data_IF_289274745375
#
_entry.id   IF_289274745375
#
_cell.length_a   1.000
_cell.length_b   1.000
_cell.length_c   1.000
_cell.angle_alpha   90.00
_cell.angle_beta   90.00
_cell.angle_gamma   90.00
#
_symmetry.space_group_name_H-M   'P 1'
#
loop_
_entity.id
_entity.type
_entity.pdbx_description
1 polymer ?
#
# COMPACT_ATOMS: atom_id res chain seq x y z
N UNK A 1 2.82 -8.20 -16.50
CA UNK A 1 0.96 -8.94 -17.63
C UNK A 1 1.81 -10.07 -17.58
N UNK A 2 2.33 -10.27 -18.08
CA UNK A 2 3.03 -11.86 -18.81
C UNK A 2 2.26 -12.77 -17.75
N UNK A 3 3.19 -12.39 -16.07
CA UNK A 3 2.52 -13.00 -15.01
C UNK A 3 1.04 -13.34 -14.77
N UNK A 4 0.10 -12.10 -15.40
CA UNK A 4 -1.05 -11.94 -14.98
C UNK A 4 -2.01 -13.18 -15.96
N UNK A 5 -1.11 -12.61 -17.58
CA UNK A 5 -1.61 -13.60 -18.21
C UNK A 5 -1.85 -15.27 -18.24
N UNK A 6 -0.58 -15.80 -17.86
CA UNK A 6 -0.08 -16.98 -16.92
C UNK A 6 -1.05 -17.11 -16.02
N UNK A 7 -1.77 -16.76 -15.07
CA UNK A 7 -2.53 -17.37 -14.13
C UNK A 7 -3.83 -17.58 -15.06
N UNK A 8 -4.25 -16.49 -15.09
CA UNK A 8 -5.59 -16.44 -16.18
C UNK A 8 -5.46 -17.31 -17.49
N UNK A 9 -4.39 -18.08 -17.78
CA UNK A 9 -4.40 -18.98 -18.50
C UNK A 9 -4.49 -20.48 -17.94
N UNK A 10 -4.29 -20.84 -16.99
CA UNK A 10 -3.63 -21.61 -15.93
C UNK A 10 -5.29 -21.88 -14.97
N UNK A 11 -5.97 -20.78 -14.38
CA UNK A 11 -6.81 -20.45 -13.54
C UNK A 11 -8.37 -21.28 -14.66
N UNK A 12 -8.39 -21.16 -15.93
CA UNK A 12 -8.75 -21.88 -17.15
C UNK A 12 -9.21 -23.68 -16.19
N UNK A 13 -8.11 -24.21 -16.14
CA UNK A 13 -8.19 -25.82 -16.09
C UNK A 13 -8.38 -25.79 -14.47
N UNK A 14 -7.70 -25.30 -13.58
CA UNK A 14 -7.66 -25.32 -11.67
C UNK A 14 -9.29 -25.05 -11.37
N UNK A 15 -9.31 -25.68 -10.17
CA UNK A 15 -10.27 -26.00 -9.42
C UNK A 15 -10.23 -25.18 -8.05
N UNK A 16 -9.00 -25.57 -7.43
CA UNK A 16 -8.46 -25.53 -5.96
C UNK A 16 -6.75 -24.65 -6.07
N UNK A 17 -7.28 -22.78 -5.56
CA UNK A 17 -6.23 -21.92 -6.36
C UNK A 17 -5.55 -21.48 -4.64
N UNK A 18 -3.91 -21.89 -4.39
CA UNK A 18 -3.27 -21.42 -3.39
C UNK A 18 -2.76 -20.19 -3.66
N UNK A 19 -3.08 -19.20 -2.93
CA UNK A 19 -2.01 -17.47 -3.27
C UNK A 19 -1.29 -17.24 -1.47
N UNK A 20 0.23 -17.30 -2.21
CA UNK A 20 0.67 -17.62 -0.95
C UNK A 20 1.37 -15.58 -0.97
N UNK A 21 0.87 -15.13 0.02
CA UNK A 21 1.03 -13.90 0.68
C UNK A 21 -0.58 -13.15 0.80
N UNK A 22 -0.55 -12.47 1.93
CA UNK A 22 -1.70 -11.73 2.70
C UNK A 22 -1.86 -10.83 2.47
N UNK A 23 -0.75 -9.77 1.73
CA UNK A 23 -0.42 -8.70 1.38
C UNK A 23 -1.19 -8.09 0.13
N UNK A 24 -1.49 -6.71 -0.39
CA UNK A 24 -2.98 -6.24 -1.37
C UNK A 24 -3.20 -7.42 -2.31
N UNK A 25 -1.55 -7.54 -3.45
CA UNK A 25 -1.54 -8.08 -4.38
C UNK A 25 -1.88 -9.38 -4.05
N UNK A 26 -1.57 -10.04 -3.26
CA UNK A 26 -2.23 -11.83 -2.60
C UNK A 26 -3.73 -11.64 -2.41
N UNK A 27 -4.01 -10.74 -1.79
CA UNK A 27 -5.75 -10.54 -1.39
C UNK A 27 -6.31 -10.52 -2.80
N UNK A 28 -5.96 -9.90 -3.90
CA UNK A 28 -6.69 -9.08 -5.49
C UNK A 28 -6.45 -10.14 -5.85
N UNK A 29 -4.98 -11.26 -6.42
CA UNK A 29 -4.94 -12.24 -7.13
C UNK A 29 -6.34 -13.54 -6.32
N UNK A 30 -6.19 -13.66 -5.46
CA UNK A 30 -7.19 -14.95 -4.56
C UNK A 30 -8.47 -13.91 -5.15
N UNK A 31 -9.10 -13.00 -4.28
CA UNK A 31 -10.15 -12.84 -4.97
C UNK A 31 -10.50 -12.33 -6.80
N UNK A 32 -9.81 -12.19 -7.21
CA UNK A 32 -9.82 -12.83 -8.77
C UNK A 32 -10.01 -14.06 -9.28
N UNK A 33 -9.20 -14.48 -9.05
CA UNK A 33 -9.63 -16.10 -8.71
C UNK A 33 -10.77 -16.68 -8.53
N UNK A 34 -10.92 -16.17 -7.52
CA UNK A 34 -12.40 -16.80 -6.41
C UNK A 34 -13.65 -16.00 -7.55
N UNK A 35 -13.32 -14.75 -8.34
CA UNK A 35 -14.36 -14.28 -9.03
C UNK A 35 -14.42 -15.14 -10.20
N UNK A 36 -13.53 -16.07 -10.60
CA UNK A 36 -13.26 -16.87 -11.88
C UNK A 36 -13.77 -18.53 -11.64
N UNK A 37 -14.68 -18.70 -9.71
CA UNK A 37 -14.90 -19.74 -10.12
C UNK A 37 -14.48 -20.70 -9.07
N UNK A 38 -13.05 -20.57 -8.93
CA UNK A 38 -12.38 -21.32 -8.20
C UNK A 38 -12.39 -21.45 -6.84
N UNK A 39 -11.88 -22.41 -6.24
CA UNK A 39 -11.90 -22.25 -4.50
C UNK A 39 -10.35 -21.69 -4.16
N UNK A 40 -10.53 -20.44 -3.93
CA UNK A 40 -9.26 -19.79 -3.30
C UNK A 40 -8.76 -19.36 -1.82
N UNK A 41 -7.64 -20.23 -1.61
CA UNK A 41 -7.11 -19.84 -0.55
C UNK A 41 -5.87 -19.46 -0.32
N UNK A 42 -6.52 -17.93 0.37
CA UNK A 42 -4.89 -16.93 0.86
C UNK A 42 -3.81 -17.80 1.92
N UNK A 43 -2.67 -18.07 1.91
CA UNK A 43 -1.98 -18.21 3.18
C UNK A 43 -0.91 -17.32 3.41
N UNK A 44 -0.66 -16.73 4.31
CA UNK A 44 0.11 -15.75 5.12
C UNK A 44 0.86 -16.29 6.16
N UNK A 45 2.26 -16.25 6.19
CA UNK A 45 3.07 -16.26 7.13
C UNK A 45 2.70 -15.33 8.54
N UNK A 46 2.56 -14.23 8.26
CA UNK A 46 2.49 -13.60 9.67
C UNK A 46 0.89 -13.75 10.04
N UNK A 47 0.88 -13.47 11.51
CA UNK A 47 -0.78 -13.31 12.35
C UNK A 47 -1.68 -12.60 11.90
N UNK A 48 -1.67 -11.54 10.93
CA UNK A 48 -2.46 -10.91 10.13
C UNK A 48 -2.46 -10.52 8.91
N UNK A 49 -3.65 -10.17 8.36
CA UNK A 49 -3.14 -9.55 6.97
C UNK A 49 -2.94 -8.50 6.67
N UNK A 50 -2.34 -8.03 5.49
CA UNK A 50 -1.75 -6.76 5.43
C UNK A 50 -0.90 -5.86 6.70
N UNK A 51 -0.12 -7.03 7.18
CA UNK A 51 0.41 -6.41 8.15
C UNK A 51 1.48 -5.29 8.36
N UNK A 52 1.65 -4.76 6.78
CA UNK A 52 2.57 -3.64 6.62
C UNK A 52 1.53 -2.37 6.83
N UNK A 53 0.42 -2.41 6.73
CA UNK A 53 -0.51 -1.02 6.93
C UNK A 53 -1.59 -1.31 7.81
N UNK A 54 -1.55 -2.28 8.32
CA UNK A 54 -3.13 -2.37 9.42
C UNK A 54 -2.17 -3.49 10.95
N UNK A 55 -2.91 -2.52 12.11
CA UNK A 55 -2.88 -3.42 12.97
C UNK A 55 -3.46 -4.71 13.39
N UNK A 56 -3.61 -5.30 14.22
CA UNK A 56 -3.78 -6.72 14.91
C UNK A 56 -5.54 -6.35 14.59
N UNK A 57 -6.15 -5.57 14.82
CA UNK A 57 -7.41 -4.69 15.13
C UNK A 57 -7.90 -4.99 13.62
N UNK A 58 -7.36 -3.99 13.28
CA UNK A 58 -7.90 -3.69 11.90
C UNK A 58 -7.58 -4.91 10.38
N UNK A 59 -6.24 -5.80 10.85
CA UNK A 59 -6.03 -7.00 10.21
C UNK A 59 -7.18 -8.34 10.54
N UNK A 60 -7.65 -8.14 11.49
CA UNK A 60 -8.94 -9.10 12.27
C UNK A 60 -10.46 -8.63 11.29
N UNK A 61 -10.61 -7.08 10.83
CA UNK A 61 -11.88 -6.96 10.16
C UNK A 61 -11.60 -7.14 9.19
N UNK A 62 -10.54 -6.52 8.09
CA UNK A 62 -10.52 -6.76 6.92
C UNK A 62 -10.59 -8.73 6.38
N UNK A 63 -9.42 -9.33 7.59
CA UNK A 63 -9.81 -10.93 7.59
C UNK A 63 -11.16 -11.08 7.36
N UNK A 64 -12.32 -10.89 8.36
CA UNK A 64 -13.58 -11.45 8.30
C UNK A 64 -14.46 -10.71 7.12
N UNK A 65 -14.21 -9.50 7.01
CA UNK A 65 -14.88 -8.87 5.74
C UNK A 65 -14.54 -9.93 4.40
N UNK A 66 -13.26 -9.89 4.29
CA UNK A 66 -12.80 -10.88 3.13
C UNK A 66 -13.16 -12.71 3.03
N UNK A 67 -13.48 -13.17 4.49
CA UNK A 67 -13.81 -14.42 4.12
C UNK A 67 -15.22 -14.40 4.30
N UNK A 68 -16.23 -12.96 4.59
CA UNK A 68 -17.15 -12.82 4.09
C UNK A 68 -17.38 -13.30 2.95
N UNK A 69 -16.58 -13.08 2.14
CA UNK A 69 -16.52 -13.10 0.32
C UNK A 69 -16.81 -14.85 -0.21
N UNK A 70 -16.81 -15.17 0.52
CA UNK A 70 -16.30 -16.51 0.03
C UNK A 70 -14.92 -17.66 -0.18
N UNK A 71 -13.88 -16.14 0.38
CA UNK A 71 -11.89 -16.95 0.44
C UNK A 71 -12.09 -17.09 1.46
N UNK A 72 -11.30 -18.27 1.33
CA UNK A 72 -10.51 -19.02 2.83
C UNK A 72 -9.40 -18.01 2.88
N UNK A 73 -8.75 -17.87 4.65
CA UNK A 73 -7.87 -17.21 4.73
C UNK A 73 -7.18 -18.00 5.98
N UNK A 74 -5.92 -18.79 5.33
CA UNK A 74 -4.76 -19.36 6.62
C UNK A 74 -3.63 -18.30 6.86
N UNK A 75 -4.02 -17.57 8.44
CA UNK A 75 -2.71 -17.03 9.07
C UNK A 75 -1.54 -18.03 9.85
N UNK A 76 -0.30 -17.75 9.86
CA UNK A 76 0.66 -17.77 10.87
C UNK A 76 1.26 -19.40 10.30
N UNK A 77 0.88 -19.24 8.62
CA UNK A 77 1.31 -20.93 7.96
C UNK A 77 2.27 -20.26 7.58
N UNK A 78 3.51 -20.85 7.18
CA UNK A 78 5.20 -20.62 6.32
C UNK A 78 5.37 -21.92 5.86
N UNK A 79 4.92 -21.54 4.38
CA UNK A 79 4.58 -21.89 3.11
C UNK A 79 6.42 -22.61 2.83
N UNK A 80 6.92 -23.70 2.51
CA UNK A 80 8.34 -24.19 2.87
C UNK A 80 8.27 -25.23 1.73
N UNK A 81 7.35 -26.09 1.05
CA UNK A 81 7.68 -26.90 -0.13
C UNK A 81 6.23 -26.71 -1.03
N UNK A 82 6.44 -26.88 -2.45
CA UNK A 82 5.48 -27.28 -3.32
C UNK A 82 5.39 -28.63 -3.62
N UNK A 83 4.40 -29.35 -3.76
CA UNK A 83 4.63 -30.98 -4.46
C UNK A 83 3.95 -30.39 -5.88
N UNK A 84 4.69 -31.59 -6.61
CA UNK A 84 4.08 -31.79 -8.16
C UNK A 84 3.55 -33.11 -8.12
N UNK A 85 2.98 -33.97 -9.65
CA UNK A 85 2.81 -35.59 -9.68
C UNK A 85 3.95 -35.75 -10.45
N UNK A 86 4.00 -36.78 -11.14
CA UNK A 86 5.22 -37.14 -12.14
C UNK A 86 4.84 -36.35 -13.69
N UNK A 87 3.89 -35.72 -13.92
CA UNK A 87 3.61 -34.97 -14.35
C UNK A 87 4.24 -33.45 -14.90
N UNK A 88 4.39 -33.09 -13.71
CA UNK A 88 5.08 -31.79 -13.04
C UNK A 88 3.80 -30.45 -13.05
N UNK A 89 2.87 -31.27 -12.87
CA UNK A 89 1.56 -30.46 -11.92
C UNK A 89 1.47 -30.33 -10.70
N UNK A 90 1.43 -29.24 -10.04
CA UNK A 90 1.69 -28.77 -8.47
C UNK A 90 0.40 -29.76 -8.07
N UNK A 91 0.15 -30.32 -6.90
CA UNK A 91 -0.64 -30.74 -6.22
C UNK A 91 -0.81 -30.79 -4.64
N UNK A 92 -0.14 -29.74 -4.14
CA UNK A 92 -0.20 -29.23 -2.95
C UNK A 92 0.96 -28.01 -2.51
N UNK A 93 0.50 -27.48 -1.43
CA UNK A 93 1.89 -27.00 -0.98
C UNK A 93 1.44 -27.47 0.59
N UNK A 94 3.10 -27.54 0.82
CA UNK A 94 3.49 -27.69 2.44
C UNK A 94 3.76 -26.63 3.37
N UNK A 95 3.34 -26.82 4.63
CA UNK A 95 3.88 -25.69 5.66
C UNK A 95 4.91 -26.64 6.61
N UNK A 96 5.67 -24.88 7.27
CA UNK A 96 6.17 -25.78 8.05
C UNK A 96 6.20 -26.43 9.35
N UNK A 97 5.44 -26.67 9.96
CA UNK A 97 4.66 -27.77 10.32
C UNK A 97 4.22 -28.91 10.11
N UNK A 98 4.42 -29.29 8.97
CA UNK A 98 4.27 -30.87 8.39
C UNK A 98 2.88 -31.01 7.87
N UNK A 99 1.83 -29.72 7.73
CA UNK A 99 0.43 -29.86 6.98
C UNK A 99 0.78 -29.63 5.75
N UNK A 100 -0.52 -30.06 5.08
CA UNK A 100 -0.63 -29.68 3.51
C UNK A 100 -2.11 -29.04 3.22
N UNK A 101 -1.96 -28.05 1.83
CA UNK A 101 -2.89 -27.85 1.55
C UNK A 101 -2.79 -28.14 0.14
N UNK A 102 -3.85 -28.88 -0.44
CA UNK A 102 -4.28 -29.29 -2.02
C UNK A 102 -4.55 -28.35 -2.97
N UNK A 103 -3.94 -28.43 -3.84
CA UNK A 103 -4.37 -27.33 -5.10
C UNK A 103 -3.89 -27.50 -6.02
N UNK A 104 -4.40 -27.12 -7.09
CA UNK A 104 -3.86 -27.27 -8.64
C UNK A 104 -3.29 -26.38 -9.22
N UNK A 105 -3.44 -24.86 -8.71
CA UNK A 105 -3.08 -23.43 -8.84
C UNK A 105 -1.87 -22.53 -7.80
N UNK A 106 -1.01 -22.30 -8.12
CA UNK A 106 0.01 -22.01 -6.77
C UNK A 106 0.21 -20.30 -7.53
N UNK A 107 -0.19 -19.13 -6.77
CA UNK A 107 0.45 -18.13 -7.02
C UNK A 107 0.87 -16.94 -5.76
N UNK A 108 2.63 -17.20 -6.48
CA UNK A 108 3.28 -16.41 -5.40
C UNK A 108 2.98 -14.85 -5.48
N UNK A 109 3.08 -14.40 -4.09
CA UNK A 109 2.54 -12.91 -4.09
C UNK A 109 3.29 -12.61 -2.84
N UNK A 110 4.52 -12.93 -2.47
CA UNK A 110 5.02 -12.77 -1.38
C UNK A 110 6.38 -11.35 -1.44
N UNK A 111 5.86 -10.55 -1.89
CA UNK A 111 6.05 -9.33 -1.75
C UNK A 111 7.57 -9.05 -2.76
N UNK A 112 8.03 -7.85 -2.79
CA UNK A 112 9.38 -7.86 -4.26
C UNK A 112 10.41 -7.54 -3.39
N UNK A 113 11.58 -7.78 -3.96
CA UNK A 113 13.19 -7.86 -3.63
C UNK A 113 13.51 -6.32 -4.90
N UNK A 114 14.37 -5.49 -4.39
CA UNK A 114 14.86 -4.25 -5.15
C UNK A 114 16.03 -5.24 -5.98
N UNK A 115 16.23 -5.08 -7.59
CA UNK A 115 16.72 -5.47 -8.69
C UNK A 115 18.15 -4.24 -7.89
N UNK A 116 19.05 -5.05 -7.70
CA UNK A 116 20.54 -4.79 -7.60
C UNK A 116 21.45 -5.38 -7.72
N UNK A 117 21.26 -6.08 -9.06
CA UNK A 117 22.41 -6.97 -9.02
C UNK A 117 23.52 -6.19 -10.06
N UNK A 118 23.18 -5.42 -11.02
CA UNK A 118 24.37 -4.54 -11.61
C UNK A 118 24.82 -3.56 -10.87
N UNK A 119 24.14 -2.85 -9.85
CA UNK A 119 24.84 -2.18 -8.79
C UNK A 119 26.21 -3.22 -7.87
N UNK A 120 26.00 -4.24 -7.22
CA UNK A 120 26.87 -5.06 -6.85
C UNK A 120 28.19 -5.63 -7.79
N UNK A 121 27.46 -5.88 -8.86
CA UNK A 121 28.90 -6.33 -9.70
C UNK A 121 29.64 -4.66 -10.12
N UNK A 122 29.25 -4.11 -10.42
CA UNK A 122 30.07 -2.51 -10.29
C UNK A 122 30.45 -1.92 -8.91
N UNK A 123 30.03 -2.61 -8.03
CA UNK A 123 30.88 -2.26 -6.76
C UNK A 123 29.90 -1.49 -5.63
N UNK A 124 28.87 -0.92 -5.91
CA UNK A 124 28.31 -0.15 -5.14
C UNK A 124 27.81 -0.52 -3.71
N UNK A 125 27.90 -0.07 -2.73
CA UNK A 125 27.44 0.10 -1.61
C UNK A 125 26.06 -0.33 -1.70
N UNK A 126 25.46 -2.01 -0.96
CA UNK A 126 24.28 -1.82 -1.41
C UNK A 126 22.99 -2.74 -0.04
N UNK A 127 22.55 -2.50 0.74
CA UNK A 127 21.88 -3.06 1.92
C UNK A 127 20.81 -3.65 1.48
N UNK A 128 19.80 -3.32 1.66
CA UNK A 128 18.49 -3.63 1.83
C UNK A 128 18.15 -3.25 -0.50
N UNK A 129 18.88 -1.84 -0.39
CA UNK A 129 18.56 -1.23 -2.22
C UNK A 129 19.76 -0.71 -1.87
N UNK A 130 19.95 -0.25 -3.29
CA UNK A 130 21.45 0.87 -3.30
C UNK A 130 21.14 2.05 -2.87
N UNK A 131 22.35 2.34 -2.23
CA UNK A 131 22.42 3.65 -0.99
C UNK A 131 22.43 4.79 -1.46
N UNK A 132 21.87 5.96 -1.42
CA UNK A 132 21.83 7.29 -1.81
C UNK A 132 21.69 8.45 -0.89
N UNK A 133 22.42 9.64 -1.45
CA UNK A 133 22.08 10.47 -0.60
C UNK A 133 21.00 11.57 -1.28
N UNK A 134 20.92 12.60 -0.26
CA UNK A 134 19.68 13.33 -0.49
C UNK A 134 19.51 13.83 -2.18
N UNK A 135 20.39 13.75 -2.81
CA UNK A 135 20.50 13.88 -4.12
C UNK A 135 20.18 13.21 -5.14
N UNK A 136 19.93 11.58 -4.61
CA UNK A 136 19.65 10.17 -5.19
C UNK A 136 20.57 10.17 -5.70
N UNK A 137 21.88 10.55 -5.08
CA UNK A 137 23.56 10.11 -5.73
C UNK A 137 24.01 8.91 -5.33
N UNK A 138 24.44 8.06 -6.07
CA UNK A 138 25.09 6.82 -5.29
C UNK A 138 26.04 7.54 -4.03
N UNK A 139 26.54 6.89 -2.54
CA UNK A 139 27.10 7.26 -1.75
C UNK A 139 28.59 6.81 -2.33
N UNK A 140 29.06 6.17 -2.93
CA UNK A 140 30.44 5.53 -3.39
C UNK A 140 30.89 5.97 -4.87
N UNK A 141 29.99 6.45 -6.05
CA UNK A 141 30.47 7.47 -6.92
C UNK A 141 29.52 8.79 -7.60
N UNK A 142 30.24 9.47 -7.49
CA UNK A 142 29.79 11.25 -7.62
C UNK A 142 28.71 11.42 -9.01
N UNK A 143 29.03 10.31 -9.72
CA UNK A 143 28.76 10.44 -11.07
C UNK A 143 27.46 8.97 -11.58
N UNK A 144 27.08 8.51 -9.97
CA UNK A 144 26.09 7.43 -10.32
C UNK A 144 24.66 7.53 -9.73
N UNK A 145 23.57 7.76 -10.47
CA UNK A 145 22.23 8.04 -9.96
C UNK A 145 21.60 7.32 -9.60
N UNK A 146 20.44 6.61 -8.51
CA UNK A 146 19.63 5.92 -8.47
C UNK A 146 18.41 6.51 -8.41
N UNK A 147 17.66 5.89 -8.66
CA UNK A 147 15.80 6.33 -8.58
C UNK A 147 14.96 4.82 -8.23
N UNK A 148 13.87 4.97 -7.95
CA UNK A 148 13.13 3.95 -7.39
C UNK A 148 12.62 2.82 -6.75
N UNK A 149 12.34 2.16 -7.00
CA UNK A 149 12.29 0.81 -5.77
C UNK A 149 13.57 0.17 -5.56
N UNK A 150 14.88 0.58 -6.33
CA UNK A 150 16.13 0.06 -6.26
C UNK A 150 17.10 1.00 -5.26
N UNK A 151 16.60 2.39 -5.25
CA UNK A 151 16.77 3.32 -3.92
C UNK A 151 16.50 2.86 -2.45
N UNK A 152 17.48 2.97 -1.69
CA UNK A 152 17.36 3.54 -0.31
C UNK A 152 18.35 4.76 -0.13
N UNK A 153 17.44 5.23 0.40
CA UNK A 153 17.47 6.94 0.82
C UNK A 153 17.51 6.50 2.61
N UNK A 154 18.19 7.31 3.44
CA UNK A 154 18.28 6.84 4.65
C UNK A 154 17.45 6.02 5.59
N UNK A 155 18.21 4.45 4.87
CA UNK A 155 17.38 3.38 5.09
C UNK A 155 16.38 3.23 4.63
N UNK A 156 15.30 3.80 3.87
CA UNK A 156 13.81 3.96 3.79
C UNK A 156 14.38 3.26 2.36
N UNK A 157 13.02 2.45 2.00
CA UNK A 157 13.11 1.61 0.53
C UNK A 157 11.25 2.04 -0.03
N UNK A 158 11.03 2.42 -0.82
CA UNK A 158 9.78 2.90 -1.26
C UNK A 158 9.30 1.95 -2.32
N UNK A 159 8.07 1.54 -2.13
CA UNK A 159 7.54 0.54 -3.13
C UNK A 159 6.12 1.59 -3.69
N UNK A 160 6.16 2.51 -3.09
CA UNK A 160 4.83 3.24 -3.55
C UNK A 160 5.45 4.20 -4.76
N UNK A 161 4.71 4.47 -6.13
CA UNK A 161 5.05 5.11 -7.29
C UNK A 161 4.98 7.00 -6.89
N UNK A 162 4.56 7.50 -5.62
CA UNK A 162 4.47 8.53 -5.38
C UNK A 162 5.74 9.20 -4.87
N UNK A 163 6.70 8.20 -3.82
CA UNK A 163 8.15 8.64 -3.53
C UNK A 163 8.67 8.68 -4.64
N UNK A 164 8.54 7.79 -5.44
CA UNK A 164 9.47 7.60 -7.07
C UNK A 164 9.41 8.60 -7.98
N UNK A 165 8.42 9.29 -8.20
CA UNK A 165 8.10 10.64 -8.49
C UNK A 165 8.88 11.95 -7.70
N UNK A 166 8.85 12.08 -6.69
CA UNK A 166 9.01 13.08 -6.10
C UNK A 166 10.85 12.69 -5.69
N UNK A 167 11.41 11.77 -6.09
CA UNK A 167 13.06 11.11 -5.72
C UNK A 167 13.26 11.66 -7.54
N UNK A 168 12.58 11.38 -8.30
CA UNK A 168 12.89 11.60 -10.13
C UNK A 168 12.58 12.97 -10.06
N UNK A 169 11.82 14.10 -9.47
CA UNK A 169 11.62 15.38 -9.48
C UNK A 169 13.12 16.17 -8.75
N UNK A 170 13.43 15.78 -8.04
CA UNK A 170 14.75 16.12 -6.54
C UNK A 170 15.88 15.94 -7.84
N UNK A 171 16.13 14.55 -8.14
CA UNK A 171 17.34 14.09 -9.15
C UNK A 171 17.31 14.94 -10.66
N UNK A 172 16.21 15.26 -11.68
CA UNK A 172 15.85 16.16 -12.20
C UNK A 172 16.84 17.50 -12.35
N UNK A 173 16.17 18.18 -10.98
CA UNK A 173 16.32 19.57 -10.41
C UNK A 173 17.97 19.64 -10.29
N UNK A 174 18.58 18.84 -9.73
CA UNK A 174 19.69 18.69 -9.51
C UNK A 174 20.55 18.17 -10.53
N UNK A 175 20.22 17.88 -11.42
CA UNK A 175 20.94 17.20 -12.51
C UNK A 175 20.99 18.51 -13.61
N UNK A 176 19.77 18.89 -13.92
CA UNK A 176 19.69 20.16 -14.94
C UNK A 176 20.45 21.68 -14.29
N UNK A 177 20.78 21.47 -12.90
CA UNK A 177 20.84 23.10 -11.35
C UNK A 177 20.19 23.73 -11.73
N UNK A 178 18.67 23.18 -12.19
CA UNK A 178 17.45 23.87 -11.99
C UNK A 178 17.20 24.54 -10.88
N UNK A 179 17.10 23.01 -9.26
CA UNK A 179 17.38 24.16 -8.18
C UNK A 179 18.34 23.49 -7.82
N UNK A 180 19.54 24.18 -7.34
CA UNK A 180 20.65 23.48 -6.84
C UNK A 180 20.31 23.39 -5.35
N UNK A 181 19.05 23.94 -4.87
CA UNK A 181 19.05 23.10 -3.40
C UNK A 181 18.14 21.95 -2.85
N UNK A 182 17.25 21.75 -4.28
CA UNK A 182 16.56 20.34 -4.47
C UNK A 182 17.48 19.12 -3.66
N UNK A 183 16.89 18.61 -2.60
CA UNK A 183 16.86 17.72 -1.59
C UNK A 183 16.14 16.73 -1.21
N UNK A 184 16.32 15.62 -1.55
CA UNK A 184 14.84 14.51 -1.06
C UNK A 184 15.08 14.13 0.53
N UNK A 185 14.06 14.68 1.33
CA UNK A 185 14.04 14.15 2.69
C UNK A 185 12.85 13.38 2.92
N UNK A 186 12.65 12.43 2.44
CA UNK A 186 12.04 11.07 2.31
C UNK A 186 10.25 11.70 1.84
N UNK A 187 9.34 10.61 1.64
CA UNK A 187 8.47 10.63 1.46
C UNK A 187 7.77 10.54 2.67
N UNK A 188 6.11 11.14 2.44
CA UNK A 188 5.03 10.95 3.30
C UNK A 188 4.64 9.86 2.57
N UNK A 189 3.99 8.85 3.04
CA UNK A 189 3.22 7.35 2.35
C UNK A 189 1.84 7.41 2.89
N UNK A 190 0.93 7.37 1.54
CA UNK A 190 -0.36 6.92 2.22
C UNK A 190 -0.93 6.41 1.24
N UNK A 191 -1.95 5.35 1.83
CA UNK A 191 -2.54 4.91 0.24
C UNK A 191 -3.88 4.28 0.45
N UNK A 192 -4.73 4.70 -0.38
CA UNK A 192 -6.30 4.03 -0.33
C UNK A 192 -6.28 2.83 -1.50
N UNK A 193 -6.84 2.26 -0.69
CA UNK A 193 -6.75 0.49 -1.93
C UNK A 193 -8.51 0.31 -1.57
N UNK A 194 -8.66 -0.75 -2.66
CA UNK A 194 -9.92 -1.91 -2.29
C UNK A 194 -9.49 -2.79 -2.62
N UNK A 195 -9.23 -3.64 -1.45
CA UNK A 195 -8.80 -5.40 -0.98
C UNK A 195 -9.76 -6.30 -1.35
N UNK A 196 -10.28 -7.08 -2.05
CA UNK A 196 -10.71 -7.84 -2.60
C UNK A 196 -12.09 -7.34 -2.09
N UNK A 197 -13.03 -6.32 -2.51
CA UNK A 197 -13.65 -5.59 -2.35
C UNK A 197 -13.92 -4.70 -1.55
N UNK A 198 -13.16 -4.41 -0.03
CA UNK A 198 -13.08 -4.07 1.09
C UNK A 198 -12.70 -2.58 1.26
N UNK A 199 -13.36 -1.47 1.21
CA UNK A 199 -12.03 -0.42 1.14
C UNK A 199 -11.17 -0.49 2.43
N UNK A 200 -9.87 0.30 2.15
CA UNK A 200 -8.84 0.44 3.23
C UNK A 200 -8.05 1.55 2.53
N UNK A 201 -7.90 2.63 3.92
CA UNK A 201 -6.80 3.00 3.57
C UNK A 201 -5.78 3.40 4.78
N UNK A 202 -5.11 4.00 4.50
CA UNK A 202 -3.89 4.02 5.71
C UNK A 202 -2.72 5.21 5.57
N UNK A 203 -2.28 6.04 6.07
CA UNK A 203 -1.32 6.79 6.37
C UNK A 203 -0.67 7.01 7.26
N UNK A 204 0.96 7.10 7.27
CA UNK A 204 1.90 7.33 8.17
C UNK A 204 1.91 6.30 9.39
N UNK A 205 1.83 6.52 10.56
CA UNK A 205 2.02 5.81 11.54
C UNK A 205 0.58 4.75 12.18
N UNK A 206 0.83 3.83 12.45
CA UNK A 206 -0.38 2.64 12.47
C UNK A 206 -1.14 2.95 14.40
N UNK A 207 -0.05 3.44 15.39
CA UNK A 207 -0.45 3.33 16.63
C UNK A 207 0.61 4.54 16.92
N UNK A 208 -0.17 5.27 18.25
CA UNK A 208 0.89 5.73 19.22
C UNK A 208 2.47 5.45 19.02
N UNK A 209 3.67 6.58 18.60
CA UNK A 209 4.41 6.25 18.85
C UNK A 209 5.59 6.51 20.40
N UNK A 210 4.55 8.16 20.69
CA UNK A 210 4.78 8.63 21.96
C UNK A 210 3.68 8.82 23.06
N UNK A 211 4.35 8.86 24.26
CA UNK A 211 3.16 8.63 25.41
C UNK A 211 2.19 10.03 25.12
N UNK A 212 2.48 11.22 24.62
CA UNK A 212 1.91 12.45 24.59
C UNK A 212 0.70 12.32 22.71
N UNK A 213 0.76 10.81 22.43
CA UNK A 213 0.47 11.00 21.29
C UNK A 213 -1.22 10.50 21.24
N UNK A 214 -2.19 11.92 20.78
CA UNK A 214 -3.44 11.61 21.30
C UNK A 214 -3.91 10.66 20.13
N UNK A 215 -4.78 9.32 20.61
CA UNK A 215 -5.26 8.19 20.05
C UNK A 215 -6.68 8.17 20.14
N UNK A 216 -7.63 8.34 18.46
CA UNK A 216 -8.52 7.76 18.50
C UNK A 216 -9.09 6.67 18.02
N UNK A 217 -9.95 5.66 18.41
CA UNK A 217 -10.11 4.60 17.69
C UNK A 217 -11.93 4.29 17.46
N UNK A 218 -11.86 3.73 16.52
CA UNK A 218 -13.92 2.85 16.27
C UNK A 218 -13.48 1.83 15.95
N UNK A 219 -14.41 0.89 16.47
CA UNK A 219 -14.29 -0.37 16.16
C UNK A 219 -15.98 -0.90 15.73
N UNK A 220 -16.34 -1.17 14.84
CA UNK A 220 -17.83 -1.76 14.16
C UNK A 220 -17.71 -2.86 13.64
N UNK A 221 -17.67 -4.63 14.40
CA UNK A 221 -17.00 -5.29 13.71
C UNK A 221 -18.45 -5.94 12.86
N UNK A 222 -19.39 -5.77 13.65
CA UNK A 222 -20.73 -6.17 12.89
C UNK A 222 -20.51 -5.39 11.50
N UNK A 223 -20.31 -4.45 10.74
CA UNK A 223 -20.16 -3.74 9.56
C UNK A 223 -18.70 -3.39 9.03
N UNK A 224 -18.23 -4.51 9.82
CA UNK A 224 -16.50 -4.49 9.12
C UNK A 224 -16.12 -3.38 9.00
N UNK A 225 -16.40 -2.33 10.61
CA UNK A 225 -15.81 -1.10 10.14
C UNK A 225 -14.35 -0.93 10.76
N UNK A 226 -13.11 -0.46 11.02
CA UNK A 226 -12.23 0.22 11.46
C UNK A 226 -11.61 1.19 11.47
N UNK A 227 -11.53 2.54 12.41
CA UNK A 227 -11.17 3.72 12.14
C UNK A 227 -10.00 3.50 13.15
N UNK A 228 -8.68 4.08 13.17
CA UNK A 228 -8.33 4.82 13.87
C UNK A 228 -7.29 6.13 13.17
N UNK A 229 -7.15 6.90 14.40
CA UNK A 229 -6.25 8.17 14.24
C UNK A 229 -4.86 8.82 15.04
N UNK A 230 -4.10 9.18 14.69
CA UNK A 230 -3.29 9.34 15.65
C UNK A 230 -2.50 11.06 15.49
N UNK A 231 -2.79 11.25 16.52
CA UNK A 231 -2.44 13.13 16.60
C UNK A 231 -1.15 13.31 17.05
N UNK A 232 0.01 14.28 16.87
CA UNK A 232 0.98 14.93 17.78
C UNK A 232 1.14 16.09 17.27
N UNK A 233 0.90 16.99 18.33
CA UNK A 233 0.90 18.70 18.19
C UNK A 233 -0.19 19.15 17.39
N UNK A 234 -0.77 18.63 17.18
CA UNK A 234 -2.27 19.32 17.05
C UNK A 234 -2.29 18.78 15.30
N UNK A 235 -1.59 17.63 14.88
CA UNK A 235 -1.45 17.64 13.21
C UNK A 235 -1.60 15.96 13.64
N UNK A 236 -2.24 15.55 12.42
CA UNK A 236 -2.37 14.23 11.70
C UNK A 236 -0.93 13.65 11.26
N UNK A 237 -0.85 12.77 12.05
CA UNK A 237 0.35 11.43 11.89
C UNK A 237 0.16 10.12 11.36
N UNK A 238 -0.76 10.03 11.70
CA UNK A 238 -1.22 8.71 11.29
C UNK A 238 -2.68 7.95 11.08
N UNK A 239 -3.31 7.46 10.33
CA UNK A 239 -4.75 6.81 10.29
C UNK A 239 -4.85 5.99 9.59
N UNK A 240 -5.97 4.88 10.12
CA UNK A 240 -5.81 3.71 9.39
C UNK A 240 -7.09 3.61 9.55
N UNK A 241 -8.16 3.36 8.23
CA UNK A 241 -9.59 3.02 7.94
C UNK A 241 -9.69 1.51 6.95
N UNK A 242 -10.65 0.65 7.87
CA UNK A 242 -11.13 -0.34 6.72
C UNK A 242 -12.52 -0.39 6.61
N UNK A 243 -13.46 -0.78 5.79
CA UNK A 243 -14.45 -0.46 5.37
C UNK A 243 -15.46 0.97 5.18
N UNK A 244 -15.43 1.71 6.10
CA UNK A 244 -15.69 2.87 5.89
C UNK A 244 -14.97 4.14 5.61
N UNK A 245 -14.58 4.57 4.54
CA UNK A 245 -13.18 5.46 4.21
C UNK A 245 -13.91 7.18 3.50
N UNK A 246 -15.13 7.28 4.32
CA UNK A 246 -15.78 8.28 3.72
C UNK A 246 -14.48 9.49 3.77
N UNK A 247 -13.79 9.38 5.25
CA UNK A 247 -12.85 10.58 5.82
C UNK A 247 -11.80 10.62 5.11
N UNK A 248 -11.65 10.08 3.92
CA UNK A 248 -9.81 9.38 3.64
C UNK A 248 -9.23 10.92 2.57
N UNK A 249 -10.49 11.57 2.03
CA UNK A 249 -10.09 12.81 1.31
C UNK A 249 -9.36 13.72 2.47
N UNK A 250 -10.15 13.63 3.23
CA UNK A 250 -10.06 15.08 4.58
C UNK A 250 -8.44 14.52 4.99
N UNK A 251 -8.68 13.20 5.32
CA UNK A 251 -7.42 13.15 6.19
C UNK A 251 -6.12 12.96 5.75
N UNK A 252 -6.06 12.45 4.39
CA UNK A 252 -4.58 12.68 3.38
C UNK A 252 -4.63 14.11 3.28
N UNK A 253 -5.29 15.11 3.02
CA UNK A 253 -4.89 16.32 2.66
C UNK A 253 -4.51 17.32 4.17
N UNK A 254 -5.16 16.52 5.19
CA UNK A 254 -4.65 17.27 6.82
C UNK A 254 -3.45 16.57 6.58
N UNK A 255 -2.67 14.81 6.59
CA UNK A 255 -1.40 14.28 6.08
C UNK A 255 -0.49 15.22 5.61
N UNK A 256 -1.23 15.59 4.46
CA UNK A 256 0.34 15.96 3.56
C UNK A 256 0.39 16.96 3.63
N UNK A 257 -0.33 18.13 3.80
CA UNK A 257 0.05 19.63 4.05
C UNK A 257 -0.21 19.92 5.57
N UNK A 258 0.44 18.71 6.29
CA UNK A 258 0.28 19.07 8.71
C UNK A 258 -0.60 20.22 8.83
N UNK A 259 -1.92 20.52 8.77
CA UNK A 259 -2.66 21.28 9.08
C UNK A 259 -3.41 21.09 10.16
N UNK A 260 -3.48 22.40 10.74
CA UNK A 260 -3.91 22.18 12.35
C UNK A 260 -5.29 21.21 12.21
N UNK A 261 -5.60 20.40 13.04
CA UNK A 261 -6.96 19.59 12.82
C UNK A 261 -7.93 20.19 14.22
N UNK A 262 -8.95 20.31 13.52
CA UNK A 262 -9.96 20.57 14.29
C UNK A 262 -10.43 20.31 15.40
N UNK A 263 -10.71 20.91 16.78
CA UNK A 263 -11.06 20.60 18.42
C UNK A 263 -11.92 19.61 18.38
N UNK A 264 -12.80 19.78 18.01
CA UNK A 264 -14.11 18.13 17.38
C UNK A 264 -13.52 17.02 17.16
N UNK A 265 -12.69 16.55 17.48
CA UNK A 265 -11.89 15.06 17.21
C UNK A 265 -12.85 14.05 16.80
N UNK A 266 -14.15 13.96 16.87
CA UNK A 266 -14.76 13.00 16.34
C UNK A 266 -15.21 13.22 14.87
N UNK A 267 -15.04 14.46 14.41
CA UNK A 267 -15.22 14.85 13.14
C UNK A 267 -13.98 14.39 11.88
N UNK A 268 -13.35 14.26 12.91
CA UNK A 268 -12.06 13.23 11.57
C UNK A 268 -12.64 11.93 11.48
N UNK A 269 -13.18 11.17 11.97
CA UNK A 269 -14.04 9.90 11.79
C UNK A 269 -15.55 9.99 11.08
N UNK A 270 -16.53 10.88 11.37
CA UNK A 270 -17.81 11.11 11.20
C UNK A 270 -17.90 12.42 10.47
N UNK A 271 -19.13 12.24 9.91
CA UNK A 271 -19.64 13.38 9.38
C UNK A 271 -20.92 13.85 10.48
N UNK A 272 -20.28 14.61 11.75
CA UNK A 272 -20.99 15.08 13.03
C UNK A 272 -21.34 16.32 12.78
N UNK A 273 -22.15 16.32 12.26
CA UNK A 273 -23.37 18.31 12.44
C UNK A 273 -22.72 19.07 11.33
N UNK A 274 -24.10 19.82 10.71
CA UNK A 274 -24.43 20.38 9.81
C UNK A 274 -24.36 19.80 8.48
N UNK A 275 -25.79 19.36 8.37
CA UNK A 275 -26.31 19.32 6.77
C UNK A 275 -25.59 19.76 5.06
N UNK A 276 -24.77 20.96 5.52
CA UNK A 276 -24.00 21.86 4.82
C UNK A 276 -22.33 22.00 5.13
N UNK A 277 -21.84 21.01 5.74
CA UNK A 277 -20.86 20.15 5.26
C UNK A 277 -20.29 19.59 4.56
N UNK A 278 -21.19 19.37 3.11
CA UNK A 278 -19.98 18.78 2.17
C UNK A 278 -18.61 19.42 1.70
N UNK A 279 -17.73 19.14 2.40
CA UNK A 279 -16.03 19.04 2.03
C UNK A 279 -15.94 18.58 0.74
N UNK A 280 -17.18 19.06 -0.20
CA UNK A 280 -16.91 18.62 -1.35
C UNK A 280 -15.49 19.34 -2.48
N UNK A 281 -15.32 18.50 -3.45
CA UNK A 281 -14.47 18.42 -4.00
C UNK A 281 -14.20 20.18 -4.60
N UNK A 282 -14.98 21.02 -4.50
CA UNK A 282 -15.36 22.45 -4.31
C UNK A 282 -15.10 23.01 -3.44
N UNK A 283 -14.54 22.64 -2.41
CA UNK A 283 -13.74 23.34 -1.12
C UNK A 283 -12.53 23.13 -1.14
N UNK A 284 -11.29 22.16 -1.63
CA UNK A 284 -10.17 22.18 -1.61
C UNK A 284 -9.74 23.20 -2.46
N UNK A 285 -8.13 23.58 -1.49
CA UNK A 285 -7.73 24.24 -2.28
C UNK A 285 -6.82 24.48 -4.18
N UNK A 286 -6.96 25.10 -4.83
CA UNK A 286 -6.64 25.03 -5.76
C UNK A 286 -5.30 24.16 -6.36
N UNK A 287 -4.33 23.72 -5.44
CA UNK A 287 -3.15 23.27 -5.69
C UNK A 287 -3.48 22.13 -4.26
N UNK A 288 -4.64 21.47 -4.34
CA UNK A 288 -5.05 20.57 -3.32
C UNK A 288 -4.78 19.41 -4.57
N UNK A 289 -4.04 18.23 -4.44
CA UNK A 289 -3.28 17.26 -5.42
C UNK A 289 -4.60 16.46 -5.56
N UNK A 290 -5.28 16.07 -6.19
CA UNK A 290 -6.18 15.33 -6.59
C UNK A 290 -5.85 13.82 -7.26
N UNK A 291 -4.72 13.86 -8.01
CA UNK A 291 -4.14 12.68 -8.73
C UNK A 291 -2.47 12.64 -8.39
N UNK A 292 -2.00 11.63 -7.61
CA UNK A 292 -0.74 11.61 -7.22
C UNK A 292 0.23 10.86 -7.73
N UNK A 293 -0.51 9.65 -9.25
CA UNK A 293 0.14 8.93 -10.12
C UNK A 293 0.28 10.26 -10.94
N UNK A 294 -0.37 11.41 -11.33
CA UNK A 294 0.15 12.13 -12.72
C UNK A 294 0.61 13.59 -11.77
N UNK A 295 0.39 13.73 -11.00
CA UNK A 295 0.60 15.37 -9.63
C UNK A 295 -0.47 16.27 -10.08
N UNK A 296 -1.66 15.50 -10.63
CA UNK A 296 -2.78 16.64 -10.97
C UNK A 296 -3.11 16.89 -10.22
N UNK A 297 -2.72 18.46 -9.67
CA UNK A 297 -4.02 19.40 -8.45
C UNK A 297 -5.64 20.00 -8.93
N UNK A 298 -6.27 20.23 -8.64
CA UNK A 298 -7.55 20.89 -8.51
C UNK A 298 -7.71 22.01 -9.74
N UNK A 299 -6.50 22.91 -9.58
CA UNK A 299 -6.68 23.73 -10.73
C UNK A 299 -6.34 23.21 -12.15
N UNK A 300 -5.64 22.60 -12.20
CA UNK A 300 -5.53 21.83 -13.48
C UNK A 300 -6.38 21.05 -14.28
N UNK A 301 -7.19 20.65 -13.30
CA UNK A 301 -8.51 19.65 -13.50
C UNK A 301 -9.97 20.60 -14.06
N UNK A 302 -10.00 22.17 -12.86
CA UNK A 302 -10.65 23.17 -13.40
C UNK A 302 -10.40 24.04 -14.46
N UNK A 303 -9.09 23.96 -15.02
CA UNK A 303 -8.86 24.39 -16.02
C UNK A 303 -9.17 23.52 -17.20
N UNK A 304 -8.64 22.42 -17.24
CA UNK A 304 -8.95 21.06 -18.40
C UNK A 304 -10.66 21.30 -18.53
N UNK A 305 -11.67 21.12 -17.59
CA UNK A 305 -13.10 21.38 -17.66
C UNK A 305 -13.59 22.83 -18.31
N UNK A 306 -13.11 24.18 -17.40
CA UNK A 306 -13.41 25.11 -18.57
C UNK A 306 -13.15 25.34 -20.02
N UNK A 307 -11.51 24.92 -20.73
CA UNK A 307 -11.29 24.36 -22.09
C UNK A 307 -11.99 23.30 -22.70
N UNK A 308 -12.59 22.60 -22.03
CA UNK A 308 -13.79 21.72 -22.64
C UNK A 308 -12.67 20.33 -23.51
N UNK A 309 -11.17 20.24 -22.67
CA UNK A 309 -10.50 18.91 -22.43
C UNK A 309 -10.77 17.82 -22.24
N UNK A 310 -10.79 16.67 -22.38
CA UNK A 310 -11.08 15.58 -21.41
C UNK A 310 -9.17 14.18 -21.88
#
# INVERSE_FOLDING_TARGET
LDDTNAIIEHAGDATHAAVIGGGLLGLEAAYGLHGRGLDATVVHSGPILMNAQLDDTGGAVLRSAIESTGLEVVTGKRTTHAYADAGNAITAVGFADGERLGCDLLVLATGIRPNVGLARGAGLTVERAIVVDDHMRSIDDDDIYVVGECAQHRGQVYGLVAPLWEQAKVLADHITAADASASYRGSRTSTKLKVAGVDVAQMGVKAPEFDDDEFLQFYEPRHGVYKTVVIRDNKLVGATLVGDVSKVSFLMQAFDQRSELPDERLSLMFDIGTPDAATGVAELSDDAQVCNCNGVDKATIVSCVADGTT
#
